data_IF_420028210891
#
_entry.id   IF_420028210891
#
_cell.length_a   1.000
_cell.length_b   1.000
_cell.length_c   1.000
_cell.angle_alpha   90.00
_cell.angle_beta   90.00
_cell.angle_gamma   90.00
#
_symmetry.space_group_name_H-M   'P 1'
#
loop_
_entity.id
_entity.type
_entity.pdbx_description
1 polymer ?
#
# COMPACT_ATOMS: atom_id res chain seq x y z
N UNK A 1 15.80 -12.05 1.81
CA UNK A 1 14.40 -10.77 1.41
C UNK A 1 15.38 -9.82 -0.30
N UNK A 2 14.55 -9.73 -0.80
CA UNK A 2 15.49 -8.71 -1.97
C UNK A 2 15.34 -7.21 -1.87
N UNK A 3 16.07 -6.66 -1.93
CA UNK A 3 16.14 -4.92 -2.06
C UNK A 3 14.54 -4.42 -2.72
N UNK A 4 13.88 -5.22 -3.64
CA UNK A 4 12.77 -5.02 -4.15
C UNK A 4 11.77 -5.47 -3.17
N UNK A 5 11.56 -6.52 -2.57
CA UNK A 5 10.70 -6.95 -1.38
C UNK A 5 10.80 -6.14 -0.04
N UNK A 6 11.69 -5.55 -0.22
CA UNK A 6 12.35 -4.46 1.30
C UNK A 6 11.50 -3.20 1.01
N UNK A 7 11.81 -2.69 -0.29
CA UNK A 7 11.37 -1.49 -0.91
C UNK A 7 9.70 -1.43 -0.85
N UNK A 8 8.96 -2.42 -1.49
CA UNK A 8 7.62 -2.26 -1.66
C UNK A 8 7.13 -2.52 -0.07
N UNK A 9 7.54 -3.13 0.80
CA UNK A 9 6.87 -3.93 2.01
C UNK A 9 7.26 -2.37 3.16
N UNK A 10 8.05 -1.57 3.07
CA UNK A 10 8.53 -0.22 3.31
C UNK A 10 8.07 0.41 3.19
N UNK A 11 7.35 0.73 1.81
CA UNK A 11 6.61 1.97 1.21
C UNK A 11 5.20 1.56 1.39
N UNK A 12 4.70 0.20 1.46
CA UNK A 12 3.27 -0.32 1.47
C UNK A 12 2.63 0.08 2.94
N UNK A 13 4.07 0.10 4.09
CA UNK A 13 3.58 0.46 5.33
C UNK A 13 3.19 1.92 5.28
N UNK A 14 4.11 2.71 5.14
CA UNK A 14 4.24 3.96 4.92
C UNK A 14 3.00 4.51 4.66
N UNK A 15 2.35 4.10 3.62
CA UNK A 15 1.32 4.46 2.83
C UNK A 15 -0.05 4.07 3.72
N UNK A 16 -0.12 2.84 4.68
CA UNK A 16 -1.24 2.12 5.36
C UNK A 16 -0.89 3.55 6.96
N UNK A 17 0.37 3.80 7.01
CA UNK A 17 0.27 5.01 8.06
C UNK A 17 -0.29 6.09 7.40
N UNK A 18 -0.03 6.62 6.44
CA UNK A 18 -1.09 8.01 5.94
C UNK A 18 -2.07 8.01 6.01
N UNK A 19 -2.76 6.65 5.37
CA UNK A 19 -4.37 6.55 5.01
C UNK A 19 -4.45 6.42 6.39
N UNK A 20 -3.88 5.59 7.55
CA UNK A 20 -4.87 5.82 8.37
C UNK A 20 -4.94 7.07 9.37
N UNK A 21 -3.97 7.64 8.89
CA UNK A 21 -3.76 9.55 9.57
C UNK A 21 -4.89 10.31 8.84
N UNK A 22 -4.82 10.32 7.27
CA UNK A 22 -6.01 10.55 6.30
C UNK A 22 -7.72 10.24 6.90
N UNK A 23 -7.70 9.27 7.18
CA UNK A 23 -8.96 8.53 7.85
C UNK A 23 -9.15 9.43 9.19
N UNK A 24 -8.42 9.55 10.19
CA UNK A 24 -8.65 10.09 11.51
C UNK A 24 -8.65 11.38 11.38
N UNK A 25 -7.88 12.31 10.26
CA UNK A 25 -8.03 14.09 10.17
C UNK A 25 -9.35 14.21 8.88
N UNK A 26 -10.27 13.29 8.24
CA UNK A 26 -11.11 13.12 7.68
C UNK A 26 -10.43 14.03 6.20
N UNK A 27 -9.66 13.62 6.35
CA UNK A 27 -9.20 14.26 4.72
C UNK A 27 -9.49 12.98 3.78
N UNK A 28 -10.52 13.19 2.69
CA UNK A 28 -11.31 12.00 2.23
C UNK A 28 -10.41 12.07 0.94
N UNK A 29 -9.44 13.45 0.39
CA UNK A 29 -8.57 13.46 -0.91
C UNK A 29 -7.58 12.57 -0.67
N UNK A 30 -6.72 12.69 0.62
CA UNK A 30 -6.06 12.04 1.13
C UNK A 30 -6.11 10.50 1.06
N UNK A 31 -7.12 9.99 1.92
CA UNK A 31 -7.64 8.93 1.79
C UNK A 31 -7.73 8.30 0.17
N UNK A 32 -8.50 9.04 -0.46
CA UNK A 32 -8.23 8.56 -2.42
C UNK A 32 -6.87 8.31 -2.31
N UNK A 33 -6.01 9.29 -2.33
CA UNK A 33 -5.02 9.39 -2.63
C UNK A 33 -4.08 7.87 -2.29
N UNK A 34 -4.05 7.49 -1.03
CA UNK A 34 -3.23 6.33 -0.28
C UNK A 34 -3.71 5.30 -0.44
N UNK A 35 -4.72 5.07 -0.91
CA UNK A 35 -5.85 3.92 -0.98
C UNK A 35 -5.66 3.42 -2.64
N UNK A 36 -5.63 4.19 -3.99
CA UNK A 36 -5.16 3.95 -4.69
C UNK A 36 -3.11 4.08 -5.26
N UNK A 37 -2.51 4.73 -3.59
CA UNK A 37 -0.88 4.36 -3.86
C UNK A 37 -1.07 2.53 -3.53
N UNK A 38 -1.67 1.90 -2.75
CA UNK A 38 -1.61 0.77 -2.14
C UNK A 38 -2.47 -0.08 -2.72
N UNK A 39 -3.41 0.53 -3.71
CA UNK A 39 -3.48 -0.65 -4.88
C UNK A 39 -2.49 -0.67 -6.24
N UNK A 40 -2.00 -0.15 -6.42
CA UNK A 40 -0.74 0.10 -7.41
C UNK A 40 0.80 -0.57 -6.78
N UNK A 41 0.77 -0.46 -5.23
CA UNK A 41 1.82 -1.48 -4.67
C UNK A 41 1.30 -2.76 -4.44
N UNK A 42 -0.02 -3.30 -4.47
CA UNK A 42 -0.56 -4.67 -4.45
C UNK A 42 -0.46 -5.29 -6.22
N UNK A 43 -1.02 -4.41 -6.95
CA UNK A 43 -0.04 -4.92 -8.07
C UNK A 43 1.13 -5.09 -8.55
N UNK A 44 1.79 -3.95 -8.08
CA UNK A 44 3.76 -4.18 -8.14
C UNK A 44 3.90 -5.39 -7.44
N UNK A 45 3.27 -5.65 -6.44
CA UNK A 45 3.91 -6.81 -5.57
C UNK A 45 3.19 -8.29 -6.24
N UNK A 46 1.79 -8.43 -6.81
CA UNK A 46 1.87 -9.30 -7.36
C UNK A 46 2.15 -9.82 -8.57
N UNK A 47 2.47 -9.02 -9.82
CA UNK A 47 3.27 -8.96 -10.63
C UNK A 47 4.92 -9.55 -10.80
N UNK A 48 5.62 -9.26 -9.22
CA UNK A 48 6.40 -9.81 -8.99
C UNK A 48 6.81 -11.17 -8.30
N UNK A 49 5.42 -11.64 -8.12
CA UNK A 49 4.95 -12.49 -7.31
C UNK A 49 5.48 -12.69 -6.00
N UNK A 50 5.44 -11.32 -5.34
CA UNK A 50 5.74 -11.25 -3.43
C UNK A 50 4.27 -11.10 -3.11
N UNK A 51 4.17 -11.45 -2.07
CA UNK A 51 3.27 -11.67 -0.76
C UNK A 51 3.52 -10.76 0.10
N UNK A 52 2.98 -9.25 0.45
CA UNK A 52 2.85 -8.54 1.80
C UNK A 52 1.72 -8.30 2.36
N UNK A 53 2.07 -8.96 3.53
CA UNK A 53 0.56 -9.07 4.14
C UNK A 53 -0.01 -7.43 4.09
N UNK A 54 0.77 -6.06 3.97
CA UNK A 54 0.14 -5.16 4.52
C UNK A 54 -0.71 -4.42 3.18
N UNK A 55 -0.27 -5.13 1.72
CA UNK A 55 -0.93 -4.84 0.70
C UNK A 55 -2.54 -5.95 0.38
N UNK A 56 -2.63 -6.85 1.98
CA UNK A 56 -3.43 -8.09 1.39
C UNK A 56 -4.63 -7.74 0.78
N UNK A 57 -5.57 -6.59 1.67
CA UNK A 57 -6.12 -6.23 1.22
C UNK A 57 -6.79 -5.24 0.48
N UNK A 58 -5.86 -4.84 -0.47
CA UNK A 58 -5.69 -3.96 -1.86
C UNK A 58 -5.56 -4.59 -3.33
N UNK A 59 -5.01 -6.17 -2.94
CA UNK A 59 -4.99 -7.03 -4.19
C UNK A 59 -5.96 -6.78 -5.09
N UNK A 60 -6.16 -6.57 -6.31
CA UNK A 60 -7.15 -6.47 -7.14
C UNK A 60 -7.66 -7.79 -7.25
N UNK A 61 -9.20 -8.28 -6.91
CA UNK A 61 -9.65 -9.49 -7.02
C UNK A 61 -9.50 -9.58 -8.30
#
# INVERSE_FOLDING_TARGET
>A
MTEFHSEISQRAARATESLQAARRSGDDYLVSVHEAELENLARLADEHGLRVAALRDYSAA
#
